data_IF_775850586604
#
_entry.id   IF_775850586604
#
_cell.length_a   1.000
_cell.length_b   1.000
_cell.length_c   1.000
_cell.angle_alpha   90.00
_cell.angle_beta   90.00
_cell.angle_gamma   90.00
#
_symmetry.space_group_name_H-M   'P 1'
#
loop_
_entity.id
_entity.type
_entity.pdbx_description
1 polymer ?
#
# COMPACT_ATOMS: atom_id res chain seq x y z
N UNK A 1 -26.24 2.40 -1.91
CA UNK A 1 -25.60 3.60 -2.50
C UNK A 1 -23.98 3.42 -1.22
N UNK A 2 -23.80 2.93 -0.64
CA UNK A 2 -22.58 2.58 0.65
C UNK A 2 -21.64 1.97 0.49
N UNK A 3 -21.74 0.86 -0.89
CA UNK A 3 -20.53 -0.27 -0.90
C UNK A 3 -18.79 0.51 -1.14
N UNK A 4 -18.85 1.69 -2.21
CA UNK A 4 -18.21 2.27 -2.86
C UNK A 4 -17.16 3.31 -2.01
N UNK A 5 -17.64 3.67 -1.00
CA UNK A 5 -17.07 4.95 -0.51
C UNK A 5 -16.74 4.71 0.66
N UNK A 6 -16.94 2.94 1.38
CA UNK A 6 -16.23 2.66 2.85
C UNK A 6 -15.00 2.20 2.51
N UNK A 7 -14.46 1.63 1.63
CA UNK A 7 -13.45 0.66 1.73
C UNK A 7 -12.13 2.40 1.05
N UNK A 8 -12.50 3.59 0.17
CA UNK A 8 -11.62 4.43 -0.01
C UNK A 8 -11.08 4.98 1.86
N UNK A 9 -11.46 4.65 2.63
CA UNK A 9 -11.08 4.76 4.20
C UNK A 9 -10.18 3.69 4.77
N UNK A 10 -10.03 2.49 4.53
CA UNK A 10 -9.85 1.47 4.75
C UNK A 10 -8.79 1.48 3.97
N UNK A 11 -8.26 1.65 2.73
CA UNK A 11 -7.32 2.08 1.80
C UNK A 11 -6.42 2.94 1.96
N UNK A 12 -7.03 3.89 2.79
CA UNK A 12 -6.12 5.07 3.01
C UNK A 12 -5.24 4.54 4.58
N UNK A 13 -5.94 4.18 5.69
CA UNK A 13 -5.48 3.53 6.88
C UNK A 13 -4.45 2.18 6.70
N UNK A 14 -4.92 1.54 5.63
CA UNK A 14 -4.41 0.77 5.27
C UNK A 14 -2.65 1.28 4.28
N UNK A 15 -2.24 2.16 3.66
CA UNK A 15 -1.64 2.79 3.35
C UNK A 15 -0.77 3.73 4.15
N UNK A 16 -1.46 4.08 4.92
CA UNK A 16 -0.74 5.19 6.48
C UNK A 16 0.10 3.72 6.98
N UNK A 17 -0.38 2.94 7.67
CA UNK A 17 0.06 1.84 8.15
C UNK A 17 0.97 1.33 7.50
N UNK A 18 1.13 0.80 6.09
CA UNK A 18 2.44 0.67 5.01
C UNK A 18 3.39 1.67 5.67
N UNK A 19 3.19 2.70 4.97
CA UNK A 19 4.29 3.53 5.17
C UNK A 19 4.84 4.13 6.46
N UNK A 20 4.29 3.82 7.41
CA UNK A 20 4.80 4.08 8.74
C UNK A 20 5.48 2.53 9.26
N UNK A 21 5.24 1.49 8.66
CA UNK A 21 5.88 0.40 8.76
C UNK A 21 7.22 0.16 7.98
N UNK A 22 6.73 0.72 6.86
CA UNK A 22 8.02 0.80 5.92
C UNK A 22 9.03 1.73 6.25
N UNK A 23 9.10 2.90 7.29
CA UNK A 23 9.37 3.94 7.61
C UNK A 23 10.54 3.07 8.93
N UNK A 24 10.22 2.13 9.51
CA UNK A 24 10.67 1.51 10.27
C UNK A 24 11.32 0.66 10.45
N UNK A 25 11.43 -0.24 9.14
CA UNK A 25 12.11 -1.07 9.08
C UNK A 25 13.36 -0.81 7.98
N UNK A 26 13.21 0.45 7.30
CA UNK A 26 14.12 1.23 6.68
C UNK A 26 15.08 1.42 7.88
N UNK A 27 14.59 2.33 9.32
CA UNK A 27 15.05 2.51 10.24
C UNK A 27 16.21 1.59 11.21
N UNK A 28 15.43 0.60 10.89
CA UNK A 28 15.91 -1.03 11.15
C UNK A 28 17.07 -1.65 10.45
N UNK A 29 17.26 -1.18 8.85
CA UNK A 29 18.10 -1.42 8.45
C UNK A 29 17.36 -2.76 7.59
N UNK A 30 16.28 -3.29 7.55
CA UNK A 30 15.52 -4.35 7.12
C UNK A 30 15.02 -4.12 5.73
N UNK A 31 15.09 -4.84 5.04
CA UNK A 31 13.97 -4.74 3.54
C UNK A 31 13.05 -4.13 3.33
N UNK A 32 12.61 -3.12 2.76
CA UNK A 32 11.53 -2.36 2.26
C UNK A 32 10.26 -2.85 2.19
N UNK A 33 9.08 -2.63 2.76
CA UNK A 33 8.13 -3.47 2.82
C UNK A 33 7.55 -3.19 1.16
N UNK A 34 6.81 -4.29 0.41
CA UNK A 34 6.23 -4.48 -1.03
C UNK A 34 4.67 -4.18 -0.48
N UNK A 35 4.03 -3.68 -0.83
CA UNK A 35 2.71 -2.86 -0.72
C UNK A 35 2.29 -3.66 -2.11
N UNK A 36 1.20 -4.80 -1.52
CA UNK A 36 0.60 -5.90 -3.00
C UNK A 36 -0.81 -5.06 -2.81
N UNK A 37 -1.31 -5.03 -4.01
CA UNK A 37 -3.13 -4.20 -4.18
C UNK A 37 -3.40 -4.29 -5.30
N UNK A 38 -4.37 -5.37 -5.76
CA UNK A 38 -5.16 -5.79 -7.03
C UNK A 38 -5.82 -3.84 -7.64
N UNK A 39 -5.95 -2.91 -6.60
CA UNK A 39 -6.32 -1.63 -7.29
C UNK A 39 -4.89 -0.80 -7.35
N UNK A 40 -5.34 -0.41 -8.83
CA UNK A 40 -4.21 0.40 -9.31
C UNK A 40 -4.04 1.93 -8.83
N UNK A 41 -5.44 2.29 -8.23
CA UNK A 41 -5.43 3.79 -7.30
C UNK A 41 -4.93 3.73 -6.32
N UNK A 42 -4.69 2.38 -5.50
CA UNK A 42 -4.05 2.52 -3.63
C UNK A 42 -2.44 2.24 -4.64
N UNK A 43 -2.22 1.19 -5.45
CA UNK A 43 -0.81 0.83 -6.28
C UNK A 43 -0.04 2.38 -6.50
N UNK A 44 -1.01 3.63 -7.05
CA UNK A 44 -0.16 4.74 -7.52
C UNK A 44 -0.16 5.30 -6.52
N UNK A 45 -1.30 5.46 -5.19
CA UNK A 45 -0.94 6.31 -3.90
C UNK A 45 0.43 5.46 -3.54
N UNK A 46 0.46 4.41 -3.58
CA UNK A 46 1.86 3.87 -2.66
C UNK A 46 3.14 4.00 -3.40
N UNK A 47 2.77 4.11 -4.37
CA UNK A 47 4.24 4.34 -5.22
C UNK A 47 4.46 6.09 -4.91
N UNK A 48 3.77 6.56 -5.09
CA UNK A 48 3.41 8.23 -4.90
C UNK A 48 4.06 8.53 -3.11
N UNK A 49 4.23 7.52 -2.21
CA UNK A 49 4.43 7.57 -1.11
C UNK A 49 5.90 7.40 -0.87
N UNK A 50 6.55 6.27 -2.09
CA UNK A 50 7.78 6.06 -1.97
C UNK A 50 7.97 4.65 -1.38
N UNK A 51 6.93 4.03 -1.67
CA UNK A 51 6.71 2.22 -1.51
C UNK A 51 6.52 1.38 -2.39
N UNK A 52 7.71 0.28 -2.17
CA UNK A 52 7.77 -0.44 -3.54
C UNK A 52 6.19 -1.16 -3.19
N UNK A 53 5.48 -1.16 -4.55
CA UNK A 53 3.88 -1.76 -4.37
C UNK A 53 3.66 -2.64 -5.83
N UNK A 54 2.61 -3.73 -5.52
CA UNK A 54 3.02 -4.57 -6.64
C UNK A 54 1.83 -5.05 -6.72
N UNK A 55 0.88 -5.64 -8.06
CA UNK A 55 -0.04 -6.42 -8.50
C UNK A 55 0.07 -8.13 -8.17
N UNK A 56 -0.75 -8.64 -7.25
CA UNK A 56 -1.09 -10.16 -7.73
C UNK A 56 -1.88 -10.88 -8.76
N UNK A 57 -2.61 -9.53 -9.34
CA UNK A 57 -2.94 -10.14 -10.75
C UNK A 57 -2.23 -10.65 -11.91
N UNK A 58 -0.43 -10.08 -11.56
CA UNK A 58 0.44 -9.85 -12.73
C UNK A 58 1.40 -11.42 -12.42
N UNK A 59 0.92 -12.80 -11.33
CA UNK A 59 1.88 -13.29 -10.85
C UNK A 59 0.26 -14.81 -10.58
N UNK A 60 -0.41 -14.98 -11.73
CA UNK A 60 -1.17 -16.46 -12.28
C UNK A 60 -0.70 -17.37 -11.59
#
# INVERSE_FOLDING_TARGET
MIRRHALRGYDAVQLAAAILINGCLLKNQLPSLTFISADNRLRMAAVAEGLIADNPNFHP
#
